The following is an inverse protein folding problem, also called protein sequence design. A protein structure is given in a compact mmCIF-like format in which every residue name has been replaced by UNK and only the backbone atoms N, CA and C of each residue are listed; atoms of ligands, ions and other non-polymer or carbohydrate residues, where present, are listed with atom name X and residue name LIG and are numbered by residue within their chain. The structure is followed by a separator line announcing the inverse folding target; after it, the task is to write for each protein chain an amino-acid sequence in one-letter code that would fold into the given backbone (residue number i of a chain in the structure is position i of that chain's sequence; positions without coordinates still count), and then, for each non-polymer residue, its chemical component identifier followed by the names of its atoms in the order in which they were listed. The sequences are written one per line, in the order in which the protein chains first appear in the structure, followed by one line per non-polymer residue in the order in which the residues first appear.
data_IF_670486701481
#
_entry.id   IF_670486701481
#
_cell.length_a   1.000
_cell.length_b   1.000
_cell.length_c   1.000
_cell.angle_alpha   90.00
_cell.angle_beta   90.00
_cell.angle_gamma   90.00
#
_symmetry.space_group_name_H-M   'P 1'
#
loop_
_entity.id
_entity.type
_entity.pdbx_description
1 polymer ?
#
# COMPACT_ATOMS: atom_id res chain seq x y z
N UNK A 1 -0.95 -17.29 -38.11
CA UNK A 1 -2.18 -17.61 -37.32
C UNK A 1 -1.57 -16.61 -36.15
N UNK A 2 -2.50 -15.48 -35.80
CA UNK A 2 -3.07 -15.07 -34.45
C UNK A 2 -3.01 -15.46 -33.17
N UNK A 3 -2.39 -15.60 -32.27
CA UNK A 3 -4.28 -15.63 -30.84
C UNK A 3 -3.42 -13.95 -30.16
N UNK A 4 -4.93 -14.14 -30.34
CA UNK A 4 -5.22 -12.65 -28.98
C UNK A 4 -5.77 -13.55 -27.69
N UNK A 5 -5.22 -13.45 -26.67
CA UNK A 5 -5.40 -13.59 -25.12
C UNK A 5 -5.64 -12.46 -24.37
N UNK A 6 -6.82 -12.67 -23.47
CA UNK A 6 -6.87 -11.59 -22.37
C UNK A 6 -6.07 -11.81 -21.41
N UNK A 7 -5.10 -11.15 -21.06
CA UNK A 7 -3.67 -11.39 -19.71
C UNK A 7 -4.42 -11.73 -18.65
N UNK A 8 -5.31 -10.80 -17.92
CA UNK A 8 -5.90 -10.71 -16.46
C UNK A 8 -7.10 -11.98 -16.60
N UNK A 9 -6.37 -12.90 -15.75
CA UNK A 9 -7.19 -14.15 -15.18
C UNK A 9 -7.02 -14.96 -16.46
N UNK A 10 -6.50 -15.08 -17.43
CA UNK A 10 -6.45 -16.24 -18.55
C UNK A 10 -4.61 -16.24 -18.28
N UNK A 11 -3.92 -15.40 -18.63
CA UNK A 11 -2.56 -15.73 -18.37
C UNK A 11 -1.85 -15.37 -16.99
N UNK A 12 -2.91 -14.77 -16.16
CA UNK A 12 -2.57 -14.71 -14.85
C UNK A 12 -3.13 -15.21 -13.85
N UNK A 13 -2.56 -15.23 -12.63
CA UNK A 13 -3.18 -16.00 -11.84
C UNK A 13 -4.60 -15.51 -11.40
N UNK A 14 -4.86 -13.84 -11.67
CA UNK A 14 -5.50 -13.15 -11.06
C UNK A 14 -5.59 -12.48 -9.45
N UNK A 15 -4.77 -13.17 -9.13
CA UNK A 15 -4.24 -12.91 -7.40
C UNK A 15 -2.58 -11.69 -7.44
N UNK A 16 -2.89 -11.03 -7.04
CA UNK A 16 -2.16 -9.81 -6.50
C UNK A 16 -0.93 -10.12 -5.60
N UNK A 17 0.51 -9.92 -5.49
CA UNK A 17 0.94 -10.55 -4.93
C UNK A 17 2.22 -8.77 -4.57
N UNK A 18 2.35 -8.82 -3.18
CA UNK A 18 3.25 -7.74 -2.89
C UNK A 18 4.65 -8.27 -3.17
N UNK A 19 5.47 -7.65 -4.12
CA UNK A 19 6.69 -8.25 -4.92
C UNK A 19 7.63 -7.15 -4.30
N UNK A 20 7.45 -5.89 -4.04
CA UNK A 20 8.36 -4.79 -3.62
C UNK A 20 7.90 -3.93 -2.60
N UNK A 21 8.76 -3.20 -1.86
CA UNK A 21 8.74 -1.78 -1.11
C UNK A 21 9.45 -1.04 -0.75
N UNK A 22 9.16 0.33 -0.71
CA UNK A 22 10.39 1.05 -0.49
C UNK A 22 9.76 2.13 0.32
N UNK A 23 10.31 2.31 1.47
CA UNK A 23 10.97 3.80 2.08
C UNK A 23 11.14 4.67 1.23
N UNK A 24 11.25 6.35 1.57
CA UNK A 24 11.86 7.80 1.11
C UNK A 24 12.96 7.18 1.11
N UNK A 25 13.71 5.96 1.41
CA UNK A 25 15.46 6.10 1.29
C UNK A 25 15.53 5.36 0.43
N UNK A 26 14.66 4.24 -0.53
CA UNK A 26 15.10 3.52 -1.27
C UNK A 26 14.25 2.42 -0.53
N UNK A 27 14.40 1.14 -1.65
CA UNK A 27 13.54 0.04 -1.63
C UNK A 27 14.39 -0.65 -0.46
N UNK A 28 13.48 -1.55 0.41
CA UNK A 28 13.52 -2.34 1.27
C UNK A 28 13.30 -3.58 1.78
N UNK A 29 13.79 -4.81 2.57
CA UNK A 29 13.87 -5.99 2.63
C UNK A 29 11.85 -6.24 2.79
N UNK A 30 11.46 -7.07 2.33
CA UNK A 30 9.63 -7.42 2.56
C UNK A 30 9.56 -7.83 4.13
N UNK A 31 11.08 -8.47 4.76
CA UNK A 31 10.68 -9.21 5.67
C UNK A 31 11.30 -8.57 6.75
N UNK A 32 12.07 -7.17 6.48
CA UNK A 32 12.43 -6.11 7.71
C UNK A 32 11.36 -5.59 8.28
N UNK A 33 11.54 -4.94 9.98
CA UNK A 33 10.21 -4.07 10.50
C UNK A 33 10.44 -2.81 9.51
N UNK A 34 10.89 -2.60 9.27
CA UNK A 34 10.61 -1.62 7.88
C UNK A 34 8.91 -1.48 7.35
N UNK A 35 9.23 -2.46 6.43
CA UNK A 35 8.11 -2.69 5.61
C UNK A 35 6.66 -3.38 6.29
N UNK A 36 6.75 -4.31 7.43
CA UNK A 36 6.29 -4.77 8.83
C UNK A 36 5.38 -3.34 8.83
N UNK A 37 5.91 -2.30 9.13
CA UNK A 37 5.39 -0.88 10.04
C UNK A 37 4.42 -0.95 8.63
N UNK A 38 5.36 -0.41 7.28
CA UNK A 38 4.42 0.04 6.25
C UNK A 38 3.18 -0.62 5.68
N UNK A 39 3.39 -2.09 5.57
CA UNK A 39 2.48 -2.94 5.78
C UNK A 39 1.30 -2.91 6.95
N UNK A 40 1.49 -3.04 8.04
CA UNK A 40 0.45 -3.06 9.09
C UNK A 40 -0.23 -1.59 8.63
N UNK A 41 0.41 -0.53 8.50
CA UNK A 41 -0.30 0.82 8.25
C UNK A 41 -0.97 0.52 7.18
N UNK A 42 -0.78 0.15 6.06
CA UNK A 42 -1.60 0.01 4.56
C UNK A 42 -2.93 -0.74 4.76
N UNK A 43 -2.60 -1.74 5.98
CA UNK A 43 -3.75 -2.79 6.27
C UNK A 43 -4.64 -2.48 6.95
N UNK A 44 -4.16 -1.38 7.64
CA UNK A 44 -5.52 -0.72 8.51
C UNK A 44 -6.46 0.27 7.56
N UNK A 45 -6.10 0.70 6.95
CA UNK A 45 -6.55 1.38 5.28
C UNK A 45 -7.47 0.50 4.24
N UNK A 46 -7.59 -0.87 4.49
CA UNK A 46 -7.81 -1.95 3.80
C UNK A 46 -9.42 -2.10 4.42
N UNK A 47 -10.58 -2.37 3.24
CA UNK A 47 -11.49 -3.42 4.05
C UNK A 47 -11.39 -5.49 3.54
N UNK A 48 -10.15 -5.05 2.79
CA UNK A 48 -10.12 -6.88 2.94
C UNK A 48 -9.38 -7.75 3.95
N UNK A 49 -10.43 -8.99 4.19
CA UNK A 49 -9.41 -9.21 5.17
C UNK A 49 -9.47 -11.00 5.73
N UNK A 50 -8.49 -10.91 6.35
CA UNK A 50 -7.80 -12.41 6.67
C UNK A 50 -8.85 -13.66 7.76
N UNK A 51 -8.66 -14.47 6.51
CA UNK A 51 -10.24 -15.88 6.95
C UNK A 51 -8.87 -16.66 7.44
N UNK A 52 -7.50 -16.74 7.56
CA UNK A 52 -6.73 -17.46 8.27
C UNK A 52 -6.03 -18.17 6.88
N UNK A 53 -5.24 -18.98 7.74
CA UNK A 53 -4.76 -20.44 6.28
C UNK A 53 -3.71 -19.50 5.34
N UNK A 54 -3.58 -18.22 4.83
CA UNK A 54 -3.26 -17.44 4.30
C UNK A 54 -4.30 -16.80 2.88
N UNK A 55 -5.49 -17.74 3.55
CA UNK A 55 -6.77 -17.06 2.82
C UNK A 55 -6.71 -15.52 2.94
N UNK A 56 -7.31 -14.20 1.90
CA UNK A 56 -7.74 -12.90 2.21
C UNK A 56 -9.14 -12.84 1.27
N UNK A 57 -9.92 -12.54 2.08
CA UNK A 57 -10.83 -12.20 1.06
C UNK A 57 -11.20 -10.53 1.16
N UNK A 58 -11.62 -10.20 -0.46
CA UNK A 58 -11.57 -8.41 -1.04
C UNK A 58 -11.03 -7.97 -1.96
N UNK A 59 -10.87 -6.74 -2.19
CA UNK A 59 -10.82 -6.35 -3.84
C UNK A 59 -9.17 -7.12 -3.89
N UNK A 60 -8.17 -7.45 -4.78
CA UNK A 60 -7.21 -8.27 -5.14
C UNK A 60 -5.79 -7.09 -4.69
N UNK A 61 -6.00 -5.70 -5.26
CA UNK A 61 -4.98 -4.79 -4.60
C UNK A 61 -4.90 -5.21 -2.51
N UNK A 62 -5.98 -4.65 -2.14
CA UNK A 62 -6.21 -4.46 -1.01
C UNK A 62 -5.86 -6.30 -0.42
N UNK A 63 -6.22 -7.57 -0.60
CA UNK A 63 -5.86 -8.59 0.08
C UNK A 63 -4.28 -8.67 -0.30
N UNK A 64 -3.46 -7.96 -1.26
CA UNK A 64 -2.24 -8.42 -1.43
C UNK A 64 -1.68 -7.77 -0.32
N UNK A 65 -1.83 -6.18 -0.39
CA UNK A 65 -1.40 -5.64 1.36
C UNK A 65 -2.05 -6.82 2.10
N UNK A 66 -2.94 -6.94 3.00
CA UNK A 66 -3.21 -7.50 3.85
C UNK A 66 -2.75 -8.83 4.44
N UNK A 67 -2.48 -9.42 2.97
CA UNK A 67 -1.11 -10.89 3.13
C UNK A 67 -0.01 -10.47 3.32
N UNK A 68 0.65 -9.44 2.88
CA UNK A 68 2.00 -9.01 3.21
C UNK A 68 1.71 -8.58 4.84
N UNK A 69 0.94 -8.22 5.51
CA UNK A 69 1.13 -7.52 6.61
C UNK A 69 1.07 -8.79 7.31
N UNK A 70 0.43 -9.72 7.35
CA UNK A 70 0.44 -11.70 7.87
C UNK A 70 1.77 -12.00 7.58
N UNK A 71 1.93 -12.02 6.39
CA UNK A 71 3.26 -12.46 5.87
C UNK A 71 4.84 -12.14 6.99
N UNK A 72 4.71 -10.66 7.15
CA UNK A 72 5.50 -9.94 7.95
C UNK A 72 5.19 -10.12 9.56
N UNK A 73 4.30 -10.99 9.65
CA UNK A 73 4.29 -10.87 11.34
C UNK A 73 3.43 -10.23 12.04
N UNK A 74 2.50 -9.29 11.00
CA UNK A 74 1.24 -8.66 11.59
C UNK A 74 0.13 -9.12 11.51
N UNK A 75 -0.46 -9.84 12.71
CA UNK A 75 -2.28 -10.24 12.94
C UNK A 75 -3.21 -9.24 12.82
N UNK A 76 -3.29 -8.89 11.74
CA UNK A 76 -4.38 -7.57 11.08
C UNK A 76 -5.41 -7.99 12.02
N UNK A 77 -6.10 -8.65 12.09
CA UNK A 77 -7.77 -8.87 12.87
C UNK A 77 -7.10 -7.96 14.83
N UNK A 78 -6.15 -8.33 14.74
CA UNK A 78 -5.74 -7.99 15.98
C UNK A 78 -5.40 -6.44 15.95
N UNK A 79 -4.90 -6.21 14.76
CA UNK A 79 -4.16 -5.26 14.86
C UNK A 79 -5.55 -3.78 14.65
N UNK A 80 -6.34 -4.38 13.83
CA UNK A 80 -7.99 -3.58 13.78
C UNK A 80 -8.71 -3.35 14.46
N UNK A 81 -8.79 -4.36 16.09
CA UNK A 81 -9.32 -4.55 17.18
C UNK A 81 -8.14 -3.53 17.81
N UNK A 82 -7.23 -2.85 18.08
CA UNK A 82 -6.56 -2.32 18.70
C UNK A 82 -6.40 -0.50 18.28
N UNK A 83 -6.53 -0.73 16.76
CA UNK A 83 -6.60 0.75 16.28
C UNK A 83 -7.86 0.55 15.64
N UNK A 84 -9.13 0.93 15.99
CA UNK A 84 -10.61 1.05 15.62
C UNK A 84 -10.45 2.29 14.16
N UNK A 85 -11.08 1.72 13.43
CA UNK A 85 -11.64 3.24 12.51
C UNK A 85 -12.74 3.65 13.28
N UNK A 86 -12.76 4.96 13.25
CA UNK A 86 -13.78 6.09 13.32
C UNK A 86 -14.50 6.87 12.49
N UNK A 87 -13.42 6.75 11.25
CA UNK A 87 -13.90 7.55 10.22
C UNK A 87 -13.46 7.23 8.66
N UNK A 88 -14.22 7.41 7.61
CA UNK A 88 -13.21 6.64 6.46
C UNK A 88 -14.08 7.35 5.18
N UNK A 89 -13.02 7.65 4.62
CA UNK A 89 -13.34 8.35 3.08
C UNK A 89 -13.14 7.23 1.87
N UNK A 90 -14.38 6.56 1.55
CA UNK A 90 -13.58 5.35 0.93
C UNK A 90 -13.16 5.49 -0.97
N UNK A 91 -12.29 4.82 -1.30
CA UNK A 91 -11.65 4.28 -2.55
C UNK A 91 -12.87 5.01 -4.11
N UNK A 92 -12.47 5.88 -4.41
CA UNK A 92 -12.53 6.38 -6.05
C UNK A 92 -12.00 6.32 -6.98
N UNK A 93 -12.73 6.17 -8.14
CA UNK A 93 -11.68 6.27 -9.53
C UNK A 93 -10.88 7.79 -9.81
N UNK A 94 -11.74 8.61 -9.29
CA UNK A 94 -11.47 10.01 -9.60
C UNK A 94 -10.37 10.84 -8.68
N UNK A 95 -10.69 10.46 -7.29
CA UNK A 95 -9.98 10.91 -6.34
C UNK A 95 -8.19 10.25 -6.58
N UNK A 96 -8.39 8.52 -6.70
CA UNK A 96 -7.39 7.64 -6.91
C UNK A 96 -6.94 7.31 -5.02
N UNK A 97 -7.76 7.36 -4.37
CA UNK A 97 -7.41 6.86 -3.06
C UNK A 97 -7.88 6.97 -1.81
N UNK A 98 -8.10 6.75 -0.84
CA UNK A 98 -8.60 6.07 0.53
C UNK A 98 -8.14 6.47 1.42
N UNK A 99 -9.01 6.91 2.40
CA UNK A 99 -8.40 7.67 3.55
C UNK A 99 -9.42 6.94 4.90
N UNK A 100 -8.67 6.59 6.09
CA UNK A 100 -9.16 6.23 7.34
C UNK A 100 -8.89 7.15 8.48
N UNK A 101 -9.85 7.02 9.29
CA UNK A 101 -9.16 7.86 10.65
C UNK A 101 -8.84 6.38 11.72
N UNK A 102 -8.10 6.13 12.19
CA UNK A 102 -8.07 5.51 13.20
C UNK A 102 -7.30 5.59 14.53
N UNK A 103 -8.03 5.21 15.55
CA UNK A 103 -7.63 5.77 17.16
C UNK A 103 -6.89 4.61 17.48
N UNK A 104 -5.33 5.58 17.95
CA UNK A 104 -4.17 5.21 17.48
C UNK A 104 -3.78 5.57 19.42
N UNK A 105 -4.33 4.33 20.75
CA UNK A 105 -3.95 5.36 22.37
C UNK A 105 -5.13 6.26 22.23
N UNK A 106 -4.49 7.32 22.67
CA UNK A 106 -5.60 8.46 22.98
C UNK A 106 -5.22 9.20 22.01
N UNK A 107 -4.74 9.12 20.43
CA UNK A 107 -4.63 9.93 19.73
C UNK A 107 -6.00 9.51 18.63
N UNK A 108 -6.63 10.33 17.81
CA UNK A 108 -6.97 9.89 16.22
C UNK A 108 -6.27 10.29 14.83
N UNK A 109 -5.52 9.25 14.28
CA UNK A 109 -4.97 9.68 13.13
C UNK A 109 -5.38 9.49 11.50
N UNK A 110 -5.11 10.24 10.63
CA UNK A 110 -5.74 9.57 9.21
C UNK A 110 -4.35 8.88 8.54
N UNK A 111 -4.95 7.96 8.31
CA UNK A 111 -4.21 6.83 7.48
C UNK A 111 -4.22 6.87 6.06
N UNK A 112 -3.58 6.92 4.62
CA UNK A 112 -4.26 6.75 3.68
C UNK A 112 -3.32 6.12 2.67
N UNK A 113 -3.85 6.00 1.78
CA UNK A 113 -3.24 4.92 0.69
C UNK A 113 -4.18 5.30 -0.64
N UNK A 114 -3.40 5.36 -1.41
CA UNK A 114 -3.62 5.88 -3.32
C UNK A 114 -2.44 5.70 -4.30
N UNK A 115 -2.87 6.20 -5.49
CA UNK A 115 -1.73 6.46 -6.27
C UNK A 115 -0.69 7.69 -5.70
N UNK A 116 0.86 7.01 -6.27
CA UNK A 116 1.84 7.66 -5.97
C UNK A 116 1.90 8.86 -6.07
N UNK A 117 1.52 9.61 -7.00
CA UNK A 117 1.28 10.84 -8.20
C UNK A 117 0.46 11.57 -7.48
N UNK A 118 -0.70 11.21 -7.06
CA UNK A 118 -1.78 11.93 -6.09
C UNK A 118 -1.59 11.94 -4.31
N UNK A 119 -1.39 11.03 -3.96
CA UNK A 119 -0.67 11.71 -2.46
C UNK A 119 0.10 12.04 -1.84
N UNK A 120 1.44 11.95 -2.83
CA UNK A 120 2.89 12.76 -2.87
C UNK A 120 2.34 13.93 -2.79
N UNK A 121 1.16 14.52 -3.75
CA UNK A 121 0.65 16.17 -3.37
C UNK A 121 0.06 16.47 -2.12
N UNK A 122 -0.17 15.71 -1.41
CA UNK A 122 -1.39 15.54 -0.41
C UNK A 122 0.12 15.86 0.93
N UNK A 123 1.10 15.16 0.54
CA UNK A 123 2.34 15.10 1.79
C UNK A 123 2.72 16.88 2.13
N UNK A 124 3.54 17.16 3.36
CA UNK A 124 4.29 18.02 3.33
C UNK A 124 5.77 17.07 4.04
N UNK A 125 5.42 16.26 4.88
CA UNK A 125 6.61 15.11 5.63
C UNK A 125 6.81 14.39 5.05
N UNK A 126 7.61 13.38 5.40
CA UNK A 126 8.33 11.85 5.36
C UNK A 126 8.72 11.17 6.31
N UNK A 127 8.80 9.59 6.40
CA UNK A 127 9.28 9.09 7.55
C UNK A 127 11.34 8.90 6.87
N UNK A 128 12.00 9.41 7.53
CA UNK A 128 13.04 9.19 7.50
C UNK A 128 13.56 8.50 8.49
N UNK A 129 14.18 7.02 8.63
CA UNK A 129 14.91 6.48 9.47
C UNK A 129 13.90 6.40 11.13
N UNK A 130 12.66 6.24 11.02
CA UNK A 130 11.85 6.49 11.70
C UNK A 130 11.20 7.78 12.21
N UNK A 131 12.06 8.84 12.15
CA UNK A 131 11.76 10.55 12.06
C UNK A 131 10.84 11.25 11.02
N UNK A 132 10.07 11.62 12.00
CA UNK A 132 9.33 13.11 10.62
C UNK A 132 10.33 14.00 10.10
N UNK A 133 10.38 14.24 8.89
CA UNK A 133 11.28 15.24 8.30
C UNK A 133 9.99 16.17 7.14
N UNK A 134 10.38 17.25 6.72
CA UNK A 134 10.09 17.72 5.83
C UNK A 134 10.48 17.23 4.24
N UNK A 135 9.05 17.02 3.28
CA UNK A 135 9.08 16.70 2.23
C UNK A 135 9.36 17.67 1.26
N UNK A 136 10.85 17.86 1.16
CA UNK A 136 11.53 19.22 -0.05
C UNK A 136 11.40 18.64 -1.04
N UNK A 137 11.81 19.09 -2.29
CA UNK A 137 11.60 19.25 -3.33
C UNK A 137 12.22 18.23 -3.91
N UNK A 138 13.84 17.91 -3.70
CA UNK A 138 14.50 17.18 -3.80
C UNK A 138 14.00 15.14 -3.17
N UNK A 139 13.43 15.50 -2.06
CA UNK A 139 12.52 14.11 -1.73
C UNK A 139 11.92 13.75 -2.11
N UNK A 140 11.23 14.68 -2.91
CA UNK A 140 9.83 14.11 -3.78
C UNK A 140 10.25 13.93 -5.16
N UNK A 141 11.15 14.46 -5.30
CA UNK A 141 11.95 13.70 -6.93
C UNK A 141 11.73 12.19 -6.59
N UNK A 142 12.64 12.33 -5.84
CA UNK A 142 13.51 10.69 -5.21
C UNK A 142 12.67 9.88 -5.12
N UNK A 143 11.46 10.24 -4.56
CA UNK A 143 10.04 9.20 -4.58
C UNK A 143 9.41 9.11 -5.81
N UNK A 144 9.13 9.82 -6.31
CA UNK A 144 8.96 10.06 -7.86
C UNK A 144 9.78 9.29 -8.86
N UNK A 145 10.87 8.96 -8.81
CA UNK A 145 12.01 8.39 -9.80
C UNK A 145 11.99 6.81 -8.44
N UNK A 146 11.50 6.39 -7.34
CA UNK A 146 11.21 5.03 -7.35
C UNK A 146 10.29 4.37 -7.36
N UNK A 147 8.79 5.54 -7.83
CA UNK A 147 7.77 5.25 -8.24
C UNK A 147 8.01 4.79 -9.74
N UNK A 148 8.93 5.18 -10.26
CA UNK A 148 8.99 5.26 -11.95
C UNK A 148 9.98 3.60 -12.11
N UNK A 149 11.11 3.68 -11.39
CA UNK A 149 11.50 2.13 -11.23
C UNK A 149 10.96 1.11 -10.92
N UNK A 150 10.20 0.92 -10.36
CA UNK A 150 8.59 -0.07 -9.89
C UNK A 150 7.75 0.17 -11.10
N UNK A 151 7.71 1.10 -11.44
CA UNK A 151 6.48 1.26 -12.45
C UNK A 151 7.34 0.65 -14.16
N UNK A 152 8.44 0.38 -14.42
CA UNK A 152 9.22 -0.17 -15.10
C UNK A 152 9.48 -1.31 -15.03
N UNK A 153 8.86 -2.25 -13.47
CA UNK A 153 9.09 -3.33 -13.72
C UNK A 153 7.66 -4.35 -13.88
N UNK A 154 6.83 -3.51 -14.53
CA UNK A 154 5.26 -3.66 -14.17
C UNK A 154 4.39 -3.60 -13.08
N UNK A 155 5.45 -3.25 -11.97
CA UNK A 155 4.55 -3.01 -10.77
C UNK A 155 3.18 -2.35 -10.48
N UNK A 156 2.49 -2.70 -10.14
CA UNK A 156 1.35 -1.81 -9.63
C UNK A 156 1.52 -1.40 -8.52
N UNK A 157 2.00 0.15 -7.93
CA UNK A 157 2.35 0.75 -7.18
C UNK A 157 1.41 1.49 -5.95
N UNK A 158 1.61 1.44 -4.53
CA UNK A 158 0.32 2.12 -3.78
C UNK A 158 1.45 2.85 -2.95
N UNK A 159 0.85 3.96 -2.79
CA UNK A 159 1.59 4.86 -1.87
C UNK A 159 0.64 5.27 -0.38
N UNK A 160 1.39 5.22 0.37
CA UNK A 160 0.84 4.71 2.19
C UNK A 160 1.53 6.50 2.79
N UNK A 161 0.55 7.20 3.05
CA UNK A 161 1.28 8.25 4.47
C UNK A 161 -0.23 8.09 5.41
N UNK A 162 0.21 8.90 6.81
CA UNK A 162 0.03 9.52 7.43
C UNK A 162 -0.44 10.84 7.99
N UNK A 163 -1.55 11.05 8.65
CA UNK A 163 -1.49 12.25 9.26
C UNK A 163 -2.21 12.54 10.78
N UNK A 164 -2.10 13.89 11.02
CA UNK A 164 -2.84 14.44 12.13
C UNK A 164 -4.35 14.67 11.56
N UNK A 165 -5.00 13.85 12.57
CA UNK A 165 -7.23 14.40 12.14
C UNK A 165 -7.37 16.06 12.38
N UNK A 166 -8.38 16.31 11.79
CA UNK A 166 -9.06 17.85 12.06
C UNK A 166 -10.02 17.57 13.50
N UNK A 167 -10.18 17.79 14.74
CA UNK A 167 -11.29 17.50 15.34
C UNK A 167 -11.52 15.93 15.56
N UNK A 168 -10.56 15.20 15.52
CA UNK A 168 -11.27 13.56 15.23
C UNK A 168 -11.57 13.21 13.41
N UNK A 169 -12.01 13.95 12.99
CA UNK A 169 -11.84 14.12 10.83
C UNK A 169 -11.08 13.66 10.52
N UNK A 170 -11.01 12.74 9.22
CA UNK A 170 -9.86 12.65 8.57
C UNK A 170 -9.10 14.29 7.69
N UNK A 171 -8.20 14.18 8.11
CA UNK A 171 -7.33 15.30 7.07
C UNK A 171 -7.02 14.76 6.11
N UNK A 172 -7.27 15.11 4.74
CA UNK A 172 -5.92 14.78 3.53
C UNK A 172 -4.89 15.74 3.35
N UNK A 173 -4.59 16.66 3.75
CA UNK A 173 -3.33 17.93 3.67
C UNK A 173 -2.14 17.23 4.92
N UNK A 174 -1.29 17.86 4.70
CA UNK A 174 -0.31 18.14 5.45
C UNK A 174 0.33 16.23 5.79
N UNK A 175 0.12 15.71 5.19
CA UNK A 175 0.25 14.03 5.63
C UNK A 175 1.75 13.96 5.51
N UNK A 176 2.16 13.07 6.73
CA UNK A 176 3.10 12.56 6.34
C UNK A 176 3.62 11.01 5.14
N UNK A 177 4.70 10.95 4.30
CA UNK A 177 4.47 9.95 3.50
C UNK A 177 5.57 9.26 3.74
N UNK A 178 4.90 7.30 3.69
CA UNK A 178 5.23 6.77 4.66
C UNK A 178 6.34 5.74 3.69
N UNK A 179 5.75 5.51 2.33
CA UNK A 179 6.30 4.48 1.55
C UNK A 179 5.49 4.27 0.44
N UNK A 180 5.93 3.26 -0.45
CA UNK A 180 5.19 2.58 -1.49
C UNK A 180 5.42 1.27 -1.23
N UNK A 181 4.53 0.68 -2.26
CA UNK A 181 4.51 -0.83 -2.13
C UNK A 181 3.56 -1.02 -3.42
N UNK A 182 4.65 -2.27 -4.14
CA UNK A 182 4.89 -2.61 -5.46
C UNK A 182 4.12 -3.81 -5.23
N UNK A 183 3.43 -4.45 -6.63
CA UNK A 183 2.81 -6.02 -6.66
C UNK A 183 2.40 -5.91 -8.15
N UNK A 184 2.77 -7.22 -8.07
CA UNK A 184 2.14 -8.07 -9.50
C UNK A 184 0.95 -9.10 -9.64
N UNK A 185 0.23 -9.05 -10.36
CA UNK A 185 -0.65 -10.34 -10.72
C UNK A 185 0.23 -11.30 -11.63
N UNK A 186 0.68 -12.96 -10.43
CA UNK A 186 1.90 -13.20 -11.44
C UNK A 186 1.52 -14.28 -12.69
N UNK A 187 1.75 -14.73 -13.83
CA UNK A 187 1.64 -15.13 -14.21
C UNK A 187 1.35 -16.39 -13.65
N UNK A 188 0.31 -17.23 -14.43
CA UNK A 188 0.00 -18.82 -14.56
C UNK A 188 1.50 -20.02 -14.62
N UNK A 189 1.81 -20.52 -13.69
CA UNK A 189 3.33 -22.25 -14.11
C UNK A 189 2.74 -22.57 -15.51
N UNK A 190 1.60 -22.26 -16.13
CA UNK A 190 1.40 -23.31 -17.59
C UNK A 190 1.75 -22.12 -18.45
N UNK A 191 1.74 -20.77 -18.66
CA UNK A 191 2.16 -19.52 -19.15
C UNK A 191 3.23 -19.97 -19.48
N UNK A 192 4.24 -20.34 -18.80
CA UNK A 192 6.15 -20.07 -19.20
C UNK A 192 5.81 -21.64 -20.28
N UNK A 193 5.30 -22.59 -19.77
CA UNK A 193 5.52 -23.74 -20.66
C UNK A 193 4.54 -23.23 -22.17
N UNK A 194 4.07 -22.48 -22.25
CA UNK A 194 3.48 -22.33 -23.92
C UNK A 194 4.50 -21.40 -24.62
N UNK A 195 5.32 -21.04 -24.19
CA UNK A 195 6.38 -20.18 -24.79
C UNK A 195 7.43 -21.16 -25.07
N UNK A 196 7.76 -22.13 -24.96
CA UNK A 196 8.53 -23.24 -26.18
C UNK A 196 8.13 -23.97 -27.40
#
# INVERSE_FOLDING_TARGET
TYICSDKTGTLTQNKMTVTAACSPSGEIQLTGEEAKKLFSLAALCCDAKYEGKGKVSGEPTEAAIVAAAERSGTDTAKLNRQKPRTDEIPFSSERKMMSVAIRDGDKIITVAKGAPDVLIKKCSDIILNGTKSPLTSARREKILSLNASLAERALRVIAVATGETNGGKISETGLTFCGLIGMEDPPRAEAYEARE
#
